data_IF_759776795643
#
_entry.id   IF_759776795643
#
_cell.length_a   1.000
_cell.length_b   1.000
_cell.length_c   1.000
_cell.angle_alpha   90.00
_cell.angle_beta   90.00
_cell.angle_gamma   90.00
#
_symmetry.space_group_name_H-M   'P 1'
#
loop_
_entity.id
_entity.type
_entity.pdbx_description
1 polymer ?
#
# COMPACT_ATOMS: atom_id res chain seq x y z
N UNK A 1 4.21 20.52 -4.38
CA UNK A 1 3.48 20.35 -3.13
C UNK A 1 2.24 20.68 -3.19
N UNK A 2 1.39 19.57 -2.78
CA UNK A 2 -0.36 20.32 -3.16
C UNK A 2 -1.05 19.16 -2.18
N UNK A 3 -2.31 19.06 -2.11
CA UNK A 3 -2.90 18.11 -1.41
C UNK A 3 -2.92 16.96 -2.19
N UNK A 4 -2.65 15.86 -1.76
CA UNK A 4 -2.61 14.21 -2.19
C UNK A 4 -3.51 13.65 -1.42
N UNK A 5 -4.03 12.40 -1.80
CA UNK A 5 -4.62 11.00 -0.92
C UNK A 5 -3.28 10.14 -0.70
N UNK A 6 -3.72 10.53 0.48
CA UNK A 6 -2.25 9.64 1.18
C UNK A 6 -2.38 8.67 2.52
N UNK A 7 -1.84 7.50 2.33
CA UNK A 7 -2.03 6.43 2.93
C UNK A 7 -1.53 6.82 5.05
N UNK A 8 -2.52 6.77 6.07
CA UNK A 8 -2.43 6.66 7.28
C UNK A 8 -2.43 5.74 7.66
N UNK A 9 -2.24 5.69 9.19
CA UNK A 9 -1.69 4.47 10.08
C UNK A 9 -2.59 4.94 11.78
N UNK A 10 -3.58 4.58 11.73
CA UNK A 10 -3.81 4.11 13.36
C UNK A 10 -3.13 3.14 14.01
N UNK A 11 -1.93 3.76 14.88
CA UNK A 11 -1.27 3.20 15.92
C UNK A 11 -1.63 2.30 16.91
N UNK A 12 -3.29 2.80 16.89
CA UNK A 12 -3.84 1.64 18.21
C UNK A 12 -4.45 0.66 18.09
N UNK A 13 -5.02 0.40 16.62
CA UNK A 13 -5.37 -0.67 15.86
C UNK A 13 -4.48 -1.17 14.95
N UNK A 14 -3.16 -0.97 15.04
CA UNK A 14 -2.28 -1.70 14.59
C UNK A 14 -1.77 -2.73 14.71
N UNK A 15 -1.88 -3.93 14.40
CA UNK A 15 -1.28 -5.00 15.22
C UNK A 15 -0.33 -5.64 14.84
N UNK A 16 0.47 -4.62 13.93
CA UNK A 16 2.53 -5.61 13.55
C UNK A 16 2.40 -6.52 12.67
N UNK A 17 1.19 -6.76 11.98
CA UNK A 17 1.28 -8.05 11.20
C UNK A 17 2.11 -7.81 10.28
N UNK A 18 2.56 -6.96 9.14
CA UNK A 18 3.41 -6.67 8.16
C UNK A 18 2.78 -7.07 6.85
N UNK A 19 1.25 -7.03 7.08
CA UNK A 19 0.59 -7.54 5.26
C UNK A 19 0.86 -6.37 4.50
N UNK A 20 0.62 -5.06 5.31
CA UNK A 20 0.41 -3.96 4.28
C UNK A 20 1.66 -3.37 4.15
N UNK A 21 3.08 -4.21 4.30
CA UNK A 21 4.37 -3.70 3.84
C UNK A 21 4.67 -5.11 2.94
N UNK A 22 4.22 -5.88 2.86
CA UNK A 22 4.17 -6.84 1.62
C UNK A 22 3.43 -6.48 0.79
N UNK A 23 2.31 -6.12 0.55
CA UNK A 23 1.24 -5.76 -0.24
C UNK A 23 1.57 -4.14 -1.07
N UNK A 24 2.58 -3.65 -0.60
CA UNK A 24 2.68 -2.17 -0.75
C UNK A 24 3.75 -2.48 -2.37
N UNK A 25 3.21 -2.09 -3.34
CA UNK A 25 4.68 -2.35 -4.76
C UNK A 25 5.80 -1.12 -4.70
N UNK A 26 5.63 -0.13 -4.27
CA UNK A 26 6.56 1.09 -4.23
C UNK A 26 6.86 1.01 -2.45
N UNK A 27 7.10 -0.09 -1.74
CA UNK A 27 7.89 -0.28 -0.56
C UNK A 27 7.79 1.53 0.51
N UNK A 28 5.94 1.45 0.10
CA UNK A 28 5.89 2.91 1.13
C UNK A 28 5.99 2.90 2.31
N UNK A 29 5.49 1.24 3.15
CA UNK A 29 5.20 1.14 4.37
C UNK A 29 6.71 0.24 5.35
N UNK A 30 6.94 0.37 6.25
CA UNK A 30 7.90 -0.08 6.84
C UNK A 30 7.00 -0.55 8.69
N UNK A 31 8.08 -1.35 9.25
CA UNK A 31 7.47 -1.53 10.45
C UNK A 31 8.44 -0.94 11.52
N UNK A 32 7.74 -0.38 12.33
CA UNK A 32 8.91 0.13 13.31
C UNK A 32 8.48 0.02 15.07
N UNK A 33 8.62 -0.97 15.94
CA UNK A 33 8.13 -1.18 17.13
C UNK A 33 7.24 -1.60 17.42
N UNK A 34 7.05 -2.66 16.12
CA UNK A 34 5.77 -3.32 16.05
C UNK A 34 5.06 -2.56 14.95
N UNK A 35 5.02 -1.19 15.02
CA UNK A 35 3.56 -0.98 14.04
C UNK A 35 4.28 -0.30 12.67
N UNK A 36 3.12 -0.19 11.31
CA UNK A 36 3.45 0.11 10.45
C UNK A 36 3.55 1.30 10.54
N UNK A 37 4.31 2.07 9.88
CA UNK A 37 4.70 3.75 9.28
C UNK A 37 5.07 3.52 7.89
N UNK A 38 4.51 4.75 7.88
CA UNK A 38 4.88 5.76 6.12
C UNK A 38 6.55 6.09 6.35
N UNK A 39 6.96 5.65 5.33
CA UNK A 39 9.07 5.38 5.18
C UNK A 39 8.54 6.67 4.78
N UNK A 40 8.20 7.02 3.69
CA UNK A 40 7.83 8.43 2.58
C UNK A 40 7.04 8.88 2.07
N UNK A 41 6.57 9.93 1.84
CA UNK A 41 4.99 10.00 1.17
C UNK A 41 5.46 10.13 -0.27
N UNK A 42 6.24 10.02 -0.87
CA UNK A 42 6.85 10.49 -2.00
C UNK A 42 6.71 8.97 -2.56
N UNK A 43 6.88 8.25 -1.76
CA UNK A 43 6.61 6.34 -2.33
C UNK A 43 5.17 6.03 -2.46
N UNK A 44 4.29 7.00 -1.68
CA UNK A 44 2.98 6.97 -1.53
C UNK A 44 2.19 6.81 -3.00
N UNK A 45 1.61 6.46 -3.14
CA UNK A 45 1.08 6.91 -4.69
C UNK A 45 -0.77 6.88 -3.79
N UNK A 46 -1.02 6.50 -3.21
CA UNK A 46 -2.39 6.41 -2.87
C UNK A 46 -3.19 5.62 -2.98
N UNK A 47 -2.72 4.54 -3.37
CA UNK A 47 -3.82 3.19 -3.94
C UNK A 47 -4.49 2.74 -3.44
N UNK A 48 -3.79 2.46 -1.64
CA UNK A 48 -4.88 1.88 -1.11
C UNK A 48 -4.74 0.30 -1.37
N UNK A 49 -3.48 -0.59 -1.54
CA UNK A 49 -3.54 -2.01 -1.36
C UNK A 49 -3.28 -2.39 -0.28
N UNK A 50 -2.71 -1.62 0.59
CA UNK A 50 -2.76 -1.61 1.82
C UNK A 50 -3.96 -1.67 3.30
N UNK A 51 -4.53 -0.84 2.66
CA UNK A 51 -5.98 -0.78 3.14
C UNK A 51 -6.80 -2.39 3.02
N UNK A 52 -6.90 -2.94 2.17
CA UNK A 52 -7.62 -4.22 1.35
C UNK A 52 -6.88 -5.36 2.67
N UNK A 53 -5.56 -5.25 2.85
CA UNK A 53 -4.72 -6.53 3.37
C UNK A 53 -4.70 -6.39 4.72
N UNK A 54 -5.35 -5.68 5.38
CA UNK A 54 -4.95 -5.07 7.24
C UNK A 54 -6.24 -5.82 7.90
N UNK A 55 -6.36 -6.77 8.26
CA UNK A 55 -6.70 -7.46 9.03
C UNK A 55 -7.62 -6.57 10.50
N UNK A 56 -6.69 -5.86 11.07
CA UNK A 56 -7.11 -4.89 11.77
C UNK A 56 -7.92 -3.57 11.34
N UNK A 57 -8.16 -3.56 10.30
CA UNK A 57 -8.31 -2.03 9.62
C UNK A 57 -7.84 -0.99 10.23
N UNK A 58 -6.66 -1.06 10.33
CA UNK A 58 -5.74 0.36 11.17
C UNK A 58 -5.44 1.02 9.99
N UNK A 59 -5.35 1.00 8.55
CA UNK A 59 -4.71 1.69 7.71
C UNK A 59 -5.95 2.29 6.85
N UNK A 60 -5.98 3.95 6.61
CA UNK A 60 -7.32 4.75 5.98
C UNK A 60 -6.16 5.57 4.84
N UNK A 61 -7.26 6.40 4.20
CA UNK A 61 -6.91 7.45 3.13
C UNK A 61 -6.73 8.52 4.04
N UNK A 62 -6.29 9.49 4.13
CA UNK A 62 -6.09 10.90 4.51
C UNK A 62 -6.10 11.66 3.25
N UNK A 63 -6.66 12.98 3.00
CA UNK A 63 -6.35 14.24 2.19
C UNK A 63 -5.73 15.21 2.88
N UNK A 64 -4.44 15.59 2.52
CA UNK A 64 -3.08 16.49 3.35
C UNK A 64 -2.12 16.74 1.94
N UNK A 65 -1.57 17.89 2.66
CA UNK A 65 0.00 18.23 1.95
C UNK A 65 0.81 17.21 2.18
N UNK A 66 1.47 17.28 0.83
CA UNK A 66 2.33 16.22 1.15
C UNK A 66 3.21 16.48 -0.26
N UNK A 67 4.32 16.06 -0.84
CA UNK A 67 5.35 16.16 -2.06
C UNK A 67 4.76 15.38 -3.01
N UNK A 68 5.25 15.89 -3.84
CA UNK A 68 4.63 14.94 -5.11
C UNK A 68 5.03 13.46 -5.09
N UNK A 69 4.36 12.64 -5.58
CA UNK A 69 4.78 10.87 -5.88
C UNK A 69 6.11 10.95 -6.91
N UNK A 70 7.16 10.09 -6.62
CA UNK A 70 8.33 10.02 -6.89
C UNK A 70 8.04 8.98 -8.22
N UNK A 71 7.58 9.37 -9.84
CA UNK A 71 7.12 8.59 -10.58
C UNK A 71 8.53 7.56 -10.50
N UNK A 72 9.66 8.06 -10.50
CA UNK A 72 11.43 7.42 -10.92
C UNK A 72 11.21 5.94 -10.23
N UNK A 73 10.31 5.77 -8.81
CA UNK A 73 10.23 4.52 -8.01
C UNK A 73 9.90 3.76 -9.13
N UNK A 74 9.16 3.49 -10.59
CA UNK A 74 8.28 2.76 -11.18
C UNK A 74 9.13 2.04 -12.06
N UNK A 75 10.11 2.66 -12.04
CA UNK A 75 11.23 1.86 -12.85
C UNK A 75 12.53 0.50 -12.20
N UNK A 76 11.76 0.27 -10.52
CA UNK A 76 12.21 -0.16 -9.81
C UNK A 76 11.17 -1.41 -9.47
N UNK A 77 9.98 -1.56 -9.88
CA UNK A 77 9.28 -2.45 -9.64
C UNK A 77 9.01 -3.57 -10.63
N UNK A 78 9.07 -4.51 -10.50
CA UNK A 78 8.75 -5.64 -11.64
C UNK A 78 7.39 -6.17 -11.78
N UNK A 79 6.90 -6.02 -12.77
CA UNK A 79 6.10 -6.40 -13.59
C UNK A 79 5.51 -7.67 -13.00
N UNK A 80 6.23 -7.98 -13.63
CA UNK A 80 5.50 -9.62 -13.43
C UNK A 80 5.48 -9.79 -11.17
N UNK A 81 6.36 -9.56 -10.82
CA UNK A 81 6.66 -10.15 -9.51
C UNK A 81 4.90 -8.73 -9.12
N UNK A 82 4.59 -7.71 -9.40
CA UNK A 82 3.55 -6.83 -9.32
C UNK A 82 2.13 -7.68 -9.56
N UNK A 83 2.38 -8.10 -11.24
CA UNK A 83 1.13 -8.93 -11.44
C UNK A 83 0.62 -10.03 -10.68
N UNK A 84 2.03 -11.04 -9.90
CA UNK A 84 2.00 -11.96 -9.29
C UNK A 84 1.04 -11.44 -8.21
N UNK A 85 1.45 -10.59 -7.46
CA UNK A 85 0.67 -10.09 -6.05
C UNK A 85 -0.63 -9.56 -5.91
N UNK A 86 -1.40 -9.13 -7.67
CA UNK A 86 -2.57 -8.98 -7.72
C UNK A 86 -3.12 -10.27 -7.93
N UNK A 87 -2.82 -11.42 -8.78
CA UNK A 87 -3.25 -12.42 -9.79
C UNK A 87 -3.78 -13.50 -8.42
N UNK A 88 -2.89 -13.79 -6.84
CA UNK A 88 -3.48 -14.38 -6.06
C UNK A 88 -4.79 -13.50 -5.31
N UNK A 89 -5.70 -12.25 -5.72
CA UNK A 89 -7.24 -12.39 -5.69
C UNK A 89 -7.78 -12.14 -7.18
N UNK A 90 -7.28 -12.77 -8.23
CA UNK A 90 -7.45 -12.83 -9.71
C UNK A 90 -7.55 -14.04 -10.16
N UNK A 91 -8.79 -14.67 -9.95
CA UNK A 91 -8.53 -16.30 -11.20
C UNK A 91 -9.56 -15.49 -12.15
N UNK A 92 -8.49 -15.63 -13.49
CA UNK A 92 -9.77 -15.16 -14.85
C UNK A 92 -10.63 -16.58 -14.95
N UNK A 93 -10.30 -17.69 -14.79
CA UNK A 93 -11.18 -19.16 -14.47
C UNK A 93 -12.51 -18.57 -13.60
N UNK A 94 -12.65 -18.00 -12.87
CA UNK A 94 -14.06 -17.58 -12.03
C UNK A 94 -14.89 -16.74 -13.06
N UNK A 95 -14.07 -15.50 -13.50
CA UNK A 95 -14.72 -14.92 -14.59
C UNK A 95 -16.00 -15.38 -15.77
N UNK A 96 -15.04 -16.58 -15.88
CA UNK A 96 -15.47 -17.03 -17.45
C UNK A 96 -16.60 -18.03 -17.33
N UNK A 97 -16.80 -18.49 -15.73
CA UNK A 97 -18.11 -19.42 -15.54
C UNK A 97 -19.39 -18.26 -14.90
N UNK A 98 -19.75 -16.97 -16.24
CA UNK A 98 -20.69 -16.16 -16.00
C UNK A 98 -21.40 -15.88 -17.30
#
# INVERSE_FOLDING_TARGET
MGKRMIIAVDEELCIGCGRCVNSCPTSALYLENDKAKLRDEKLCDGFGSCIAVCPSHALYIEEREAEDFDWSILSRINFEDFLDKLSLHYKPEELRAK
#
